data_IF_786207257669
#
_entry.id   IF_786207257669
#
_cell.length_a   1.000
_cell.length_b   1.000
_cell.length_c   1.000
_cell.angle_alpha   90.00
_cell.angle_beta   90.00
_cell.angle_gamma   90.00
#
_symmetry.space_group_name_H-M   'P 1'
#
loop_
_entity.id
_entity.type
_entity.pdbx_description
1 polymer ?
#
# COMPACT_ATOMS: atom_id res chain seq x y z
N UNK A 1 -25.26 -15.62 12.42
CA UNK A 1 -23.76 -15.29 12.91
C UNK A 1 -23.24 -15.09 11.58
N UNK A 2 -22.97 -13.93 11.62
CA UNK A 2 -22.03 -13.86 10.55
C UNK A 2 -20.43 -13.75 11.10
N UNK A 3 -19.75 -14.95 10.49
CA UNK A 3 -18.31 -15.11 11.16
C UNK A 3 -17.69 -13.72 10.74
N UNK A 4 -17.05 -13.41 11.77
CA UNK A 4 -15.86 -12.31 12.09
C UNK A 4 -15.22 -12.29 10.45
N UNK A 5 -14.67 -11.30 9.76
CA UNK A 5 -14.41 -11.29 8.62
C UNK A 5 -12.70 -11.80 8.88
N UNK A 6 -12.23 -12.59 8.04
CA UNK A 6 -11.04 -13.49 8.43
C UNK A 6 -10.01 -12.63 8.34
N UNK A 7 -9.07 -12.19 9.12
CA UNK A 7 -8.34 -11.45 8.84
C UNK A 7 -6.91 -12.43 8.11
N UNK A 8 -6.08 -11.70 7.38
CA UNK A 8 -5.30 -11.44 6.33
C UNK A 8 -4.10 -11.60 6.96
N UNK A 9 -3.90 -10.37 7.52
CA UNK A 9 -2.59 -9.88 8.42
C UNK A 9 -3.22 -9.57 9.94
N UNK A 10 -2.43 -9.77 10.99
CA UNK A 10 -3.06 -9.45 12.55
C UNK A 10 -1.80 -9.08 12.97
N UNK A 11 -1.29 -7.95 13.69
CA UNK A 11 -0.29 -7.58 14.53
C UNK A 11 -0.68 -7.53 15.90
N UNK A 12 -0.10 -7.93 16.75
CA UNK A 12 -0.35 -7.87 18.28
C UNK A 12 1.13 -7.25 18.73
N UNK A 13 0.88 -5.95 19.54
CA UNK A 13 2.58 -5.45 20.28
C UNK A 13 3.35 -5.85 19.44
N UNK A 14 3.44 -5.53 17.80
CA UNK A 14 4.43 -5.56 17.01
C UNK A 14 5.34 -4.62 17.08
N UNK A 15 6.88 -5.48 17.58
CA UNK A 15 8.44 -4.79 17.41
C UNK A 15 8.92 -5.38 16.54
N UNK A 16 9.87 -4.61 15.82
CA UNK A 16 10.76 -5.04 15.22
C UNK A 16 11.94 -4.64 15.11
N UNK A 17 13.19 -5.15 14.69
CA UNK A 17 13.99 -4.53 14.47
C UNK A 17 14.98 -4.52 12.98
N UNK A 18 15.98 -3.58 12.24
CA UNK A 18 16.19 -3.72 11.07
C UNK A 18 17.32 -4.85 11.03
N UNK A 19 18.20 -4.72 9.96
CA UNK A 19 19.25 -5.84 10.16
C UNK A 19 20.41 -5.50 11.22
N UNK A 20 20.60 -3.76 11.17
CA UNK A 20 21.39 -3.55 11.72
C UNK A 20 21.43 -3.47 13.05
N UNK A 21 20.20 -3.90 13.68
CA UNK A 21 19.94 -3.72 15.16
C UNK A 21 18.95 -2.35 15.64
N UNK A 22 18.97 -1.68 14.86
CA UNK A 22 18.04 -0.27 15.46
C UNK A 22 16.63 -0.80 15.20
N UNK A 23 16.34 0.21 16.59
CA UNK A 23 14.42 -0.30 16.66
C UNK A 23 13.71 0.33 14.97
N UNK A 24 12.82 -0.35 14.51
CA UNK A 24 12.29 -0.17 12.92
C UNK A 24 10.86 0.23 13.34
N UNK A 25 10.17 -0.50 14.27
CA UNK A 25 8.66 -0.78 14.59
C UNK A 25 8.65 -0.66 15.83
N UNK A 26 7.83 0.08 16.87
CA UNK A 26 7.55 -0.44 18.19
C UNK A 26 5.59 -0.86 18.41
N UNK A 27 5.26 -1.15 19.00
CA UNK A 27 4.32 -1.87 19.83
C UNK A 27 2.69 -1.89 19.00
N UNK A 28 2.90 -2.37 17.37
CA UNK A 28 2.33 -1.64 16.42
C UNK A 28 0.54 -2.79 16.67
N UNK A 29 -0.60 -2.77 16.91
CA UNK A 29 -1.37 -3.71 17.14
C UNK A 29 -2.17 -3.03 16.02
N UNK A 30 -2.84 -4.02 14.57
CA UNK A 30 -3.49 -4.17 13.42
C UNK A 30 -4.02 -5.26 13.33
N UNK A 31 -5.07 -5.35 12.29
CA UNK A 31 -5.25 -6.57 10.99
C UNK A 31 -6.43 -5.64 10.52
N UNK A 32 -5.59 -6.60 8.80
CA UNK A 32 -6.32 -6.03 7.67
C UNK A 32 -7.22 -7.77 7.54
N UNK A 33 -8.71 -7.30 6.97
CA UNK A 33 -9.21 -8.24 6.38
C UNK A 33 -9.36 -8.80 5.12
N UNK A 34 -9.72 -9.96 4.26
CA UNK A 34 -9.80 -9.88 3.18
C UNK A 34 -10.95 -8.81 2.17
N UNK A 35 -9.78 -8.13 1.46
CA UNK A 35 -10.40 -7.11 0.59
C UNK A 35 -10.26 -5.79 1.27
N UNK A 36 -9.52 -5.66 2.25
CA UNK A 36 -9.65 -4.06 3.28
C UNK A 36 -8.23 -3.68 2.80
N UNK A 37 -8.36 -2.35 2.18
CA UNK A 37 -7.20 -1.43 1.76
C UNK A 37 -7.25 -0.66 3.33
N UNK A 38 -5.96 -0.89 3.70
CA UNK A 38 -5.41 -0.15 4.58
C UNK A 38 -3.98 1.36 4.11
N UNK A 39 -4.12 2.83 4.43
CA UNK A 39 -3.06 3.63 4.07
C UNK A 39 -2.40 3.46 5.11
N UNK A 40 -1.15 3.40 5.05
CA UNK A 40 0.14 3.98 6.14
C UNK A 40 0.24 5.39 5.69
N UNK A 41 0.36 5.80 6.65
CA UNK A 41 0.78 7.19 6.79
C UNK A 41 1.50 7.93 7.42
N UNK A 42 1.71 8.80 7.94
CA UNK A 42 2.95 9.63 8.49
C UNK A 42 4.45 10.37 7.90
N UNK A 43 4.96 11.14 8.78
CA UNK A 43 6.51 11.72 8.40
C UNK A 43 7.47 11.16 7.46
N UNK A 44 8.67 11.65 7.22
CA UNK A 44 9.74 10.76 6.98
C UNK A 44 10.44 10.61 7.97
N UNK A 45 10.49 8.57 7.97
CA UNK A 45 11.29 8.65 9.01
C UNK A 45 10.02 7.98 10.15
N UNK A 46 9.35 8.17 9.97
CA UNK A 46 8.11 7.58 10.88
C UNK A 46 8.01 6.06 11.28
N UNK A 47 8.60 5.35 9.82
CA UNK A 47 8.74 3.75 10.24
C UNK A 47 7.89 3.18 9.02
N UNK A 48 6.93 3.45 8.11
CA UNK A 48 6.11 2.91 7.05
C UNK A 48 6.78 2.14 6.50
N UNK A 49 7.77 2.39 5.75
CA UNK A 49 8.30 0.93 4.74
C UNK A 49 9.26 -0.22 5.61
N UNK A 50 9.03 0.47 7.35
CA UNK A 50 9.76 -0.55 7.86
C UNK A 50 9.13 -1.56 8.83
N UNK A 51 7.57 -0.86 9.16
CA UNK A 51 6.82 -1.87 8.88
C UNK A 51 6.16 -2.57 7.59
N UNK A 52 6.32 -2.52 6.78
CA UNK A 52 6.37 -3.99 5.50
C UNK A 52 7.37 -4.62 5.80
N UNK A 53 8.58 -4.07 5.45
CA UNK A 53 9.81 -4.89 6.06
C UNK A 53 9.53 -6.17 7.38
N UNK A 54 9.02 -5.44 8.29
CA UNK A 54 8.69 -6.28 8.98
C UNK A 54 7.68 -7.42 8.61
N UNK A 55 6.59 -6.96 8.16
CA UNK A 55 5.65 -8.12 7.51
C UNK A 55 6.17 -8.76 6.44
N UNK A 56 7.06 -8.45 5.41
CA UNK A 56 7.56 -9.28 4.53
C UNK A 56 8.65 -10.46 5.37
N UNK A 57 9.19 -9.75 6.48
CA UNK A 57 9.93 -10.65 7.50
C UNK A 57 11.31 -10.41 6.96
N UNK A 58 11.72 -9.18 6.23
CA UNK A 58 13.49 -8.67 6.15
C UNK A 58 13.80 -7.92 7.24
N UNK A 59 12.93 -7.81 8.24
CA UNK A 59 13.06 -7.25 9.30
C UNK A 59 12.67 -8.03 10.49
N UNK A 60 13.65 -8.39 12.08
CA UNK A 60 12.71 -9.54 12.07
C UNK A 60 11.58 -9.16 13.46
N UNK A 61 11.00 -9.79 13.72
CA UNK A 61 10.03 -9.44 14.99
C UNK A 61 10.64 -10.01 15.98
N UNK A 62 11.02 -8.89 17.01
CA UNK A 62 11.73 -9.13 18.37
C UNK A 62 10.51 -9.03 19.74
N UNK A 63 9.48 -8.47 19.94
CA UNK A 63 8.33 -8.49 20.10
C UNK A 63 7.05 -8.57 19.81
N UNK A 64 6.06 -8.87 19.94
CA UNK A 64 4.88 -9.39 19.78
C UNK A 64 4.44 -10.32 18.44
N UNK A 65 3.36 -10.23 17.94
CA UNK A 65 3.00 -11.50 17.46
C UNK A 65 2.37 -10.75 16.23
N UNK A 66 3.16 -11.10 14.86
CA UNK A 66 2.57 -11.14 13.29
C UNK A 66 2.20 -12.52 12.81
N UNK A 67 0.64 -12.26 12.53
CA UNK A 67 0.29 -13.31 11.34
C UNK A 67 -0.25 -13.25 10.16
N UNK A 68 0.14 -14.17 9.58
CA UNK A 68 -0.47 -14.07 8.09
C UNK A 68 -1.20 -14.88 7.95
N UNK A 69 -2.51 -14.50 7.30
CA UNK A 69 -3.49 -15.87 7.09
C UNK A 69 -3.62 -16.92 8.01
N UNK A 70 -3.69 -16.31 9.21
CA UNK A 70 -3.65 -17.41 10.84
C UNK A 70 -2.38 -18.20 11.15
N UNK A 71 -1.37 -17.69 10.28
CA UNK A 71 -0.29 -18.89 10.35
C UNK A 71 0.96 -17.35 11.34
N UNK A 72 1.47 -17.99 11.71
CA UNK A 72 2.80 -17.02 12.55
C UNK A 72 3.73 -16.85 11.21
N UNK A 73 4.15 -15.25 11.04
CA UNK A 73 4.32 -15.00 10.35
C UNK A 73 6.41 -15.99 9.98
N UNK A 74 6.86 -15.82 11.70
CA UNK A 74 8.19 -16.75 11.54
C UNK A 74 8.15 -18.37 11.25
N UNK A 75 6.92 -19.12 11.17
CA UNK A 75 6.93 -20.20 11.22
C UNK A 75 6.65 -20.90 9.23
N UNK A 76 6.77 -19.68 8.24
CA UNK A 76 6.13 -18.95 6.98
C UNK A 76 7.53 -19.63 6.53
N UNK A 77 8.20 -20.68 5.50
CA UNK A 77 8.85 -20.45 5.00
C UNK A 77 9.11 -19.44 3.75
N UNK A 78 10.05 -19.22 3.26
CA UNK A 78 10.36 -18.06 2.30
C UNK A 78 9.50 -18.19 0.66
N UNK A 79 9.06 -19.15 0.96
CA UNK A 79 7.98 -19.87 -0.36
C UNK A 79 6.75 -19.52 -0.11
N UNK A 80 6.41 -20.18 0.80
CA UNK A 80 5.20 -19.95 1.55
C UNK A 80 4.63 -18.31 1.58
N UNK A 81 5.57 -17.53 2.34
CA UNK A 81 5.14 -16.57 2.61
C UNK A 81 5.17 -15.15 1.25
N UNK A 82 6.00 -15.73 0.15
CA UNK A 82 6.50 -15.21 -1.34
C UNK A 82 4.41 -15.88 -2.06
N UNK A 83 3.73 -16.92 -1.83
CA UNK A 83 2.51 -17.03 -2.42
C UNK A 83 1.49 -16.31 -1.78
N UNK A 84 1.76 -15.94 -0.82
CA UNK A 84 0.55 -15.23 0.08
C UNK A 84 0.83 -13.45 0.28
N UNK A 85 2.15 -13.21 -0.02
CA UNK A 85 2.47 -11.67 0.10
C UNK A 85 3.20 -10.87 -1.06
N UNK A 86 2.46 -9.99 -1.45
CA UNK A 86 3.26 -9.72 -2.99
C UNK A 86 3.65 -8.02 -3.01
N UNK A 87 4.84 -7.45 -3.09
CA UNK A 87 5.32 -6.54 -2.68
C UNK A 87 5.70 -5.52 -3.75
N UNK A 88 5.34 -4.39 -3.94
CA UNK A 88 5.56 -3.63 -5.03
C UNK A 88 6.67 -2.25 -3.99
N UNK A 89 7.49 -2.20 -4.39
CA UNK A 89 8.14 -1.68 -3.69
C UNK A 89 8.46 0.27 -4.06
N UNK A 90 8.85 0.88 -3.59
CA UNK A 90 9.06 2.64 -4.16
C UNK A 90 10.12 2.75 -5.74
N UNK A 91 11.46 1.64 -4.95
CA UNK A 91 12.21 1.93 -6.25
C UNK A 91 12.53 0.74 -6.99
N UNK A 92 11.68 0.15 -7.36
CA UNK A 92 11.60 -1.12 -8.64
C UNK A 92 11.84 -1.06 -10.07
N UNK A 93 12.83 -0.89 -9.95
CA UNK A 93 13.39 -1.15 -11.25
C UNK A 93 13.35 -2.76 -12.39
N UNK A 94 12.52 -2.41 -13.30
CA UNK A 94 12.45 -3.56 -14.29
C UNK A 94 13.23 -3.57 -15.58
N UNK A 95 14.06 -4.62 -15.67
CA UNK A 95 14.86 -4.89 -16.84
C UNK A 95 14.47 -4.21 -18.28
N UNK A 96 14.61 -2.94 -18.40
CA UNK A 96 14.46 -2.45 -19.43
C UNK A 96 14.09 -3.16 -20.95
N UNK A 97 14.73 -4.26 -20.91
CA UNK A 97 15.13 -5.03 -22.34
C UNK A 97 13.59 -6.27 -22.20
N UNK A 98 12.90 -6.72 -20.67
CA UNK A 98 12.01 -7.70 -20.89
C UNK A 98 10.74 -7.26 -21.43
N UNK A 99 10.02 -7.73 -22.28
CA UNK A 99 8.68 -7.38 -22.51
C UNK A 99 8.06 -7.75 -21.16
N UNK A 100 6.61 -6.67 -21.62
CA UNK A 100 5.74 -6.75 -20.29
C UNK A 100 5.89 -7.77 -19.68
N UNK A 101 5.08 -8.68 -20.56
CA UNK A 101 4.93 -10.04 -20.57
C UNK A 101 5.61 -10.77 -20.07
N UNK A 102 7.18 -11.04 -20.35
CA UNK A 102 7.85 -11.50 -19.57
C UNK A 102 8.32 -10.72 -18.08
N UNK A 103 8.44 -9.71 -17.76
CA UNK A 103 8.24 -8.79 -16.83
C UNK A 103 6.98 -9.34 -15.49
N UNK A 104 5.75 -9.43 -16.20
CA UNK A 104 4.81 -9.83 -15.48
C UNK A 104 5.05 -11.54 -14.90
N UNK A 105 5.23 -12.16 -16.24
CA UNK A 105 5.70 -13.51 -15.17
C UNK A 105 6.68 -13.73 -14.39
N UNK A 106 7.26 -12.91 -14.37
CA UNK A 106 8.34 -13.11 -13.09
C UNK A 106 7.39 -13.35 -11.44
N UNK A 107 6.29 -12.55 -11.52
CA UNK A 107 5.18 -12.96 -10.51
C UNK A 107 4.81 -14.38 -10.32
N UNK A 108 5.24 -15.22 -11.15
CA UNK A 108 4.80 -16.39 -11.08
C UNK A 108 6.03 -17.41 -10.57
N UNK A 109 7.35 -16.89 -10.42
CA UNK A 109 8.26 -17.77 -9.77
C UNK A 109 7.51 -18.52 -8.63
N UNK A 110 7.52 -17.58 -7.17
CA UNK A 110 6.40 -18.57 -6.29
C UNK A 110 5.68 -19.90 -6.60
N UNK A 111 5.30 -19.85 -8.29
CA UNK A 111 4.43 -21.34 -7.94
C UNK A 111 5.09 -22.29 -9.19
N UNK A 112 6.29 -22.08 -9.40
CA UNK A 112 6.96 -22.87 -10.39
C UNK A 112 6.64 -23.99 -10.37
N UNK A 113 6.52 -24.78 -9.48
CA UNK A 113 7.23 -26.13 -8.92
C UNK A 113 4.96 -26.66 -8.52
N UNK A 114 4.21 -26.17 -8.47
CA UNK A 114 2.77 -26.05 -8.01
C UNK A 114 2.09 -25.68 -9.21
N UNK A 115 2.30 -25.09 -10.02
CA UNK A 115 1.36 -24.76 -11.30
C UNK A 115 1.99 -25.58 -13.05
N UNK A 116 0.62 -25.68 -13.71
CA UNK A 116 1.41 -25.75 -15.27
C UNK A 116 1.67 -24.58 -15.95
N UNK A 117 2.26 -24.49 -17.13
CA UNK A 117 2.63 -24.02 -18.39
C UNK A 117 1.16 -23.14 -18.20
N UNK A 118 0.05 -23.73 -18.57
CA UNK A 118 -1.39 -22.96 -19.40
C UNK A 118 -2.00 -22.05 -17.84
N UNK A 119 -1.83 -22.23 -16.81
CA UNK A 119 -2.14 -21.53 -15.29
C UNK A 119 -1.14 -20.50 -15.59
N UNK A 120 -0.16 -20.43 -15.71
CA UNK A 120 0.86 -19.52 -15.26
C UNK A 120 0.46 -18.80 -16.64
N UNK A 121 0.26 -18.67 -17.85
CA UNK A 121 0.03 -17.91 -18.70
C UNK A 121 -1.31 -17.17 -18.18
N UNK A 122 -2.46 -17.72 -17.95
CA UNK A 122 -3.65 -17.58 -17.63
C UNK A 122 -3.71 -16.24 -16.24
N UNK A 123 -2.65 -16.77 -15.50
CA UNK A 123 -2.59 -15.31 -14.32
C UNK A 123 -2.06 -14.57 -14.64
N UNK A 124 -1.15 -14.33 -15.98
CA UNK A 124 -0.09 -13.53 -16.77
C UNK A 124 -1.04 -12.51 -17.75
N UNK A 125 -2.13 -13.14 -18.18
CA UNK A 125 -2.98 -12.80 -19.00
C UNK A 125 -3.90 -11.85 -18.31
N UNK A 126 -4.39 -12.11 -17.41
CA UNK A 126 -5.54 -12.03 -16.31
C UNK A 126 -5.23 -10.42 -15.80
N UNK A 127 -4.16 -10.78 -15.56
CA UNK A 127 -2.86 -9.52 -14.77
C UNK A 127 -2.98 -8.54 -15.46
N UNK A 128 -2.33 -8.69 -17.01
CA UNK A 128 -2.53 -7.86 -17.78
C UNK A 128 -3.49 -7.18 -18.31
N UNK A 129 -4.44 -7.85 -18.64
CA UNK A 129 -5.98 -7.38 -18.28
C UNK A 129 -6.33 -6.36 -17.37
N UNK A 130 -6.37 -6.92 -16.50
CA UNK A 130 -6.85 -5.73 -14.93
C UNK A 130 -6.10 -4.80 -15.24
N UNK A 131 -4.61 -4.58 -15.06
CA UNK A 131 -4.17 -3.19 -15.56
C UNK A 131 -4.03 -2.68 -17.18
N UNK A 132 -4.96 -3.05 -17.89
CA UNK A 132 -5.23 -2.26 -18.93
C UNK A 132 -3.83 -2.38 -19.82
N UNK A 133 -3.10 -3.56 -19.64
CA UNK A 133 -1.64 -3.53 -20.53
C UNK A 133 -1.71 -4.57 -21.39
N UNK A 134 -2.79 -5.30 -22.03
CA UNK A 134 -2.74 -7.03 -22.87
C UNK A 134 -2.62 -6.05 -23.80
N UNK A 135 -2.52 -5.16 -24.51
CA UNK A 135 -2.35 -4.61 -26.15
C UNK A 135 -0.89 -4.63 -25.72
N UNK A 136 -0.14 -3.77 -25.03
CA UNK A 136 1.05 -3.56 -25.02
C UNK A 136 1.93 -5.07 -24.19
N UNK A 137 1.57 -6.17 -23.87
CA UNK A 137 2.14 -7.44 -23.33
C UNK A 137 3.52 -7.63 -23.90
N UNK A 138 3.80 -7.22 -25.80
CA UNK A 138 4.89 -7.63 -26.37
C UNK A 138 5.69 -6.46 -26.71
N UNK A 139 5.73 -5.15 -25.62
CA UNK A 139 6.34 -3.97 -26.00
C UNK A 139 7.32 -4.48 -25.14
N UNK A 140 8.52 -3.85 -25.27
CA UNK A 140 9.95 -3.31 -24.26
C UNK A 140 9.34 -2.58 -22.68
N UNK A 141 10.07 -3.16 -21.95
CA UNK A 141 9.50 -2.34 -20.42
C UNK A 141 10.02 -0.99 -20.72
N UNK A 142 10.90 -0.87 -21.04
CA UNK A 142 11.91 0.22 -21.53
C UNK A 142 11.32 1.53 -22.28
N UNK A 143 9.94 1.03 -23.26
CA UNK A 143 9.63 1.53 -24.44
C UNK A 143 8.13 2.40 -23.61
N UNK A 144 7.79 1.70 -22.33
CA UNK A 144 6.71 2.51 -21.53
C UNK A 144 6.61 3.42 -20.72
N UNK A 145 5.59 4.52 -20.96
CA UNK A 145 5.25 5.89 -19.92
C UNK A 145 5.41 5.28 -18.68
N UNK A 146 6.23 6.18 -17.41
CA UNK A 146 6.17 5.95 -15.90
C UNK A 146 4.90 5.60 -15.19
N UNK A 147 3.96 6.24 -15.85
CA UNK A 147 2.74 5.29 -15.40
C UNK A 147 2.44 4.13 -15.80
N UNK A 148 2.70 3.64 -17.27
CA UNK A 148 2.83 2.32 -17.70
C UNK A 148 3.46 1.11 -16.90
N UNK A 149 4.55 1.63 -16.92
CA UNK A 149 5.79 0.95 -15.76
C UNK A 149 4.94 0.71 -14.65
N UNK A 150 4.75 1.64 -14.32
CA UNK A 150 3.89 1.55 -12.54
C UNK A 150 3.09 0.59 -12.50
N UNK A 151 2.33 0.15 -13.41
CA UNK A 151 0.96 -0.53 -13.82
C UNK A 151 1.46 -1.37 -14.05
N UNK A 152 2.72 -2.03 -14.68
CA UNK A 152 3.47 -3.07 -14.80
C UNK A 152 3.92 -3.83 -13.58
N UNK A 153 4.33 -2.88 -12.67
CA UNK A 153 4.65 -3.78 -11.27
C UNK A 153 3.42 -3.88 -10.87
N UNK A 154 2.43 -3.37 -10.84
CA UNK A 154 1.38 -3.90 -10.43
C UNK A 154 0.57 -4.71 -10.80
N UNK A 155 1.06 -5.31 -12.44
CA UNK A 155 0.62 -6.57 -12.60
C UNK A 155 1.38 -7.88 -12.70
N UNK A 156 2.36 -7.51 -11.83
CA UNK A 156 3.65 -8.76 -11.79
C UNK A 156 3.26 -8.84 -10.41
N UNK A 157 3.11 -7.89 -9.49
CA UNK A 157 2.32 -8.12 -8.19
C UNK A 157 1.01 -8.57 -8.52
N UNK A 158 -0.31 -8.68 -9.12
CA UNK A 158 -1.26 -9.57 -9.37
C UNK A 158 -1.01 -10.98 -10.12
N UNK A 159 -0.23 -10.93 -10.95
CA UNK A 159 0.20 -12.50 -11.43
C UNK A 159 0.26 -13.09 -10.50
N UNK A 160 0.94 -12.69 -9.23
CA UNK A 160 1.70 -13.70 -7.56
C UNK A 160 0.27 -14.29 -7.59
N UNK A 161 -1.03 -14.06 -7.48
CA UNK A 161 -2.30 -14.18 -6.92
C UNK A 161 -2.36 -14.35 -5.42
N UNK A 162 -1.81 -12.77 -4.94
CA UNK A 162 -0.90 -12.86 -3.45
C UNK A 162 -2.60 -12.73 -2.67
N UNK A 163 -2.72 -13.18 -1.08
CA UNK A 163 -3.39 -13.16 -0.36
C UNK A 163 -3.45 -11.46 0.34
N UNK A 164 -2.43 -10.81 0.18
CA UNK A 164 -1.99 -9.54 1.08
C UNK A 164 -0.92 -8.79 -0.47
N UNK A 165 -1.14 -7.15 -0.30
CA UNK A 165 -0.61 -6.71 -1.69
C UNK A 165 0.20 -5.84 -0.51
N UNK A 166 1.37 -5.54 -0.37
CA UNK A 166 2.33 -4.47 0.06
C UNK A 166 2.94 -3.68 -1.19
N UNK A 167 2.81 -1.82 -1.24
CA UNK A 167 2.60 -1.04 -1.44
C UNK A 167 3.23 0.24 -0.99
N UNK A 168 4.58 0.49 -1.79
CA UNK A 168 5.51 1.39 -0.71
C UNK A 168 5.95 2.51 -1.76
N UNK A 169 4.49 3.80 -1.31
CA UNK A 169 4.61 4.63 -2.50
C UNK A 169 4.16 4.40 -3.69
N UNK A 170 3.13 3.79 -4.22
CA UNK A 170 2.88 3.24 -5.28
C UNK A 170 2.52 4.49 -6.14
N UNK A 171 2.16 5.67 -6.30
CA UNK A 171 1.43 6.67 -6.35
C UNK A 171 2.81 7.56 -6.88
N UNK A 172 4.02 7.55 -6.52
CA UNK A 172 5.24 8.64 -6.70
C UNK A 172 5.43 8.55 -8.56
N UNK A 173 6.18 9.89 -8.31
CA UNK A 173 5.94 9.86 -10.04
C UNK A 173 5.29 9.66 -10.79
N UNK A 174 3.35 9.61 -10.65
CA UNK A 174 2.51 9.97 -11.15
C UNK A 174 1.97 11.09 -11.72
N UNK A 175 1.39 11.55 -13.04
CA UNK A 175 0.51 12.40 -12.64
C UNK A 175 -1.19 12.23 -11.48
N UNK A 176 -1.55 12.98 -11.18
CA UNK A 176 -2.68 13.43 -10.59
C UNK A 176 -3.54 12.46 -10.67
N UNK A 177 -4.22 12.19 -12.45
CA UNK A 177 -5.15 11.34 -12.72
C UNK A 177 -4.87 9.86 -12.94
N UNK A 178 -3.76 9.60 -13.24
CA UNK A 178 -2.85 8.36 -13.05
C UNK A 178 -2.71 7.69 -11.44
N UNK A 179 -2.75 8.61 -10.16
CA UNK A 179 -2.65 8.34 -9.16
C UNK A 179 -3.87 7.75 -8.98
N UNK A 180 -5.05 8.50 -9.50
CA UNK A 180 -5.99 8.34 -8.39
C UNK A 180 -6.74 6.69 -9.48
N UNK A 181 -6.22 6.57 -10.82
CA UNK A 181 -6.71 5.14 -11.38
C UNK A 181 -5.90 4.09 -10.87
N UNK A 182 -4.79 4.82 -10.32
CA UNK A 182 -3.96 3.14 -9.58
C UNK A 182 -4.17 2.98 -8.71
N UNK A 183 -4.85 3.57 -7.30
CA UNK A 183 -5.49 3.38 -6.30
C UNK A 183 -7.27 2.65 -6.37
N UNK A 184 -7.76 3.10 -7.56
CA UNK A 184 -9.08 2.56 -7.79
C UNK A 184 -9.05 1.32 -7.83
N UNK A 185 -8.07 1.25 -9.24
CA UNK A 185 -7.39 -0.42 -9.88
C UNK A 185 -7.40 -0.99 -8.79
N UNK A 186 -6.01 -1.04 -7.72
CA UNK A 186 -5.47 -1.75 -6.57
C UNK A 186 -7.09 -2.16 -5.70
N UNK A 187 -7.73 -1.07 -5.62
CA UNK A 187 -9.25 -0.93 -4.87
C UNK A 187 -10.25 -2.22 -5.08
N UNK A 188 -10.43 -2.25 -6.55
CA UNK A 188 -10.97 -2.60 -7.87
C UNK A 188 -10.57 -4.66 -7.69
N UNK A 189 -9.50 -4.70 -7.73
CA UNK A 189 -9.14 -6.28 -7.38
C UNK A 189 -9.54 -7.02 -6.48
N UNK A 190 -9.71 -6.45 -5.22
CA UNK A 190 -10.55 -6.60 -3.74
C UNK A 190 -9.71 -8.02 -2.85
N UNK A 191 -8.74 -7.51 -3.06
CA UNK A 191 -6.84 -7.98 -2.73
C UNK A 191 -6.53 -7.30 -1.37
N UNK A 192 -6.57 -7.95 0.04
CA UNK A 192 -6.37 -7.18 0.98
C UNK A 192 -4.71 -6.43 1.11
N UNK A 193 -4.45 -4.92 0.93
CA UNK A 193 -4.19 -3.94 0.57
C UNK A 193 -3.21 -3.43 1.74
N UNK A 194 -2.06 -3.33 2.09
CA UNK A 194 -1.73 -1.90 2.81
C UNK A 194 -0.64 -1.43 2.21
N UNK A 195 -1.00 0.19 1.66
CA UNK A 195 -0.19 1.07 1.23
C UNK A 195 0.28 2.05 1.67
N UNK A 196 1.59 2.60 1.64
CA UNK A 196 2.19 3.61 2.24
C UNK A 196 1.87 4.62 1.31
N UNK A 197 0.80 6.19 1.74
CA UNK A 197 1.11 7.04 1.13
C UNK A 197 1.25 8.48 1.70
N UNK A 198 1.87 9.41 0.53
CA UNK A 198 2.47 10.43 1.11
C UNK A 198 1.25 11.66 1.27
N UNK A 199 0.18 11.30 -0.09
CA UNK A 199 -0.49 12.27 -0.64
C UNK A 199 -1.95 12.28 0.33
N UNK A 200 -2.20 13.30 1.60
CA UNK A 200 -3.11 12.83 2.08
C UNK A 200 -4.52 13.14 2.08
N UNK A 201 -4.61 13.77 0.98
CA UNK A 201 -5.62 13.97 0.15
C UNK A 201 -6.63 12.37 -0.75
N UNK A 202 -5.45 11.51 -0.91
CA UNK A 202 -5.87 10.21 -1.34
C UNK A 202 -5.96 9.11 -0.80
N UNK A 203 -5.64 9.61 1.05
CA UNK A 203 -5.93 8.22 1.86
C UNK A 203 -7.65 8.06 2.22
N UNK A 204 -8.55 9.18 2.63
CA UNK A 204 -10.19 8.81 2.31
C UNK A 204 -10.72 8.25 0.76
N UNK A 205 -10.26 8.21 0.14
CA UNK A 205 -10.81 7.88 -1.48
C UNK A 205 -10.27 6.40 -1.09
N UNK A 206 -9.38 5.93 -1.03
CA UNK A 206 -8.74 4.97 -1.18
C UNK A 206 -9.04 3.74 0.20
N UNK A 207 -8.54 4.27 1.26
CA UNK A 207 -8.51 3.40 2.52
C UNK A 207 -10.30 3.11 3.04
N UNK A 208 -10.10 1.65 3.72
CA UNK A 208 -11.23 1.38 4.63
C UNK A 208 -10.27 1.86 5.95
N UNK A 209 -9.26 1.58 6.20
CA UNK A 209 -8.33 1.80 7.45
C UNK A 209 -7.36 2.77 7.04
N UNK A 210 -7.07 3.61 8.12
CA UNK A 210 -5.39 4.50 8.27
C UNK A 210 -5.09 3.91 9.50
N UNK A 211 -3.48 3.63 9.52
CA UNK A 211 -2.44 3.20 10.33
C UNK A 211 -1.38 4.54 10.37
N UNK A 212 -1.80 5.30 11.46
CA UNK A 212 -0.80 6.64 11.30
C UNK A 212 0.44 6.28 12.09
N UNK A 213 1.44 6.31 11.80
CA UNK A 213 2.58 6.65 12.29
C UNK A 213 2.98 7.40 12.59
N UNK A 214 4.12 7.84 13.62
CA UNK A 214 5.24 8.43 13.72
C UNK A 214 6.59 7.98 14.94
N UNK A 215 7.70 8.41 14.74
CA UNK A 215 8.85 8.26 15.72
C UNK A 215 8.87 6.36 15.90
N UNK A 216 8.92 6.03 14.66
CA UNK A 216 8.56 4.15 14.59
C UNK A 216 7.65 3.46 15.20
N UNK A 217 6.30 4.14 15.99
CA UNK A 217 5.15 3.54 16.52
C UNK A 217 3.92 3.90 15.89
N UNK A 218 2.87 3.22 16.12
CA UNK A 218 1.63 3.73 15.81
C UNK A 218 1.00 4.22 16.50
N UNK A 219 0.47 5.44 16.26
CA UNK A 219 -0.32 6.35 16.90
C UNK A 219 -1.23 6.76 16.81
N UNK A 220 -2.39 5.85 15.25
CA UNK A 220 -3.80 5.43 15.55
C UNK A 220 -4.00 4.38 14.38
N UNK A 221 -5.00 3.63 14.73
CA UNK A 221 -5.53 2.53 13.84
C UNK A 221 -6.74 2.65 13.65
N UNK A 222 -7.69 3.37 12.26
CA UNK A 222 -9.00 3.37 12.32
C UNK A 222 -9.37 3.84 11.33
N UNK A 223 -10.69 4.39 11.20
CA UNK A 223 -11.64 4.75 9.74
C UNK A 223 -10.78 5.73 9.37
N UNK A 224 -10.91 6.61 8.12
CA UNK A 224 -10.44 8.00 7.92
C UNK A 224 -11.08 8.89 8.64
N UNK A 225 -12.38 8.88 8.29
CA UNK A 225 -13.39 9.63 8.98
C UNK A 225 -12.31 9.94 10.73
N UNK A 226 -11.98 8.87 11.12
CA UNK A 226 -11.76 9.02 12.85
C UNK A 226 -10.30 9.34 12.63
N UNK A 227 -9.08 8.75 11.70
CA UNK A 227 -7.86 9.42 12.00
C UNK A 227 -7.65 10.78 11.03
N UNK A 228 -8.57 11.11 10.10
CA UNK A 228 -7.95 12.57 9.47
C UNK A 228 -8.55 13.90 10.26
N UNK A 229 -8.52 13.86 11.73
CA UNK A 229 -8.82 14.80 12.42
C UNK A 229 -7.42 15.62 12.75
N UNK A 230 -7.92 16.05 13.72
CA UNK A 230 -7.00 17.63 13.93
C UNK A 230 -6.37 16.93 15.43
N UNK A 231 -6.88 16.23 16.07
CA UNK A 231 -6.27 15.55 17.23
C UNK A 231 -5.13 14.47 16.48
N UNK A 232 -5.08 13.96 15.75
CA UNK A 232 -4.15 13.14 15.26
C UNK A 232 -3.02 13.95 14.35
N UNK A 233 -3.76 14.55 13.04
CA UNK A 233 -2.97 15.12 11.95
C UNK A 233 -2.48 15.87 12.55
N UNK A 234 -2.88 17.06 13.24
CA UNK A 234 -1.67 18.40 13.71
C UNK A 234 -0.31 18.31 14.55
N UNK A 235 -1.04 17.36 16.00
CA UNK A 235 0.49 16.81 16.34
C UNK A 235 1.97 15.55 15.45
N UNK A 236 1.03 15.36 14.58
CA UNK A 236 1.99 14.55 13.59
C UNK A 236 2.33 14.91 12.39
N UNK A 237 1.69 16.10 11.80
CA UNK A 237 2.63 16.71 10.57
C UNK A 237 2.42 18.31 10.63
N UNK A 238 1.87 18.84 11.95
CA UNK A 238 2.27 20.32 11.65
C UNK A 238 0.77 21.17 10.91
N UNK A 239 -0.21 19.95 10.21
CA UNK A 239 -1.13 20.46 9.81
C UNK A 239 -2.70 21.04 9.98
N UNK A 240 -3.88 21.56 9.78
CA UNK A 240 -4.48 21.77 10.06
C UNK A 240 -5.53 21.10 9.04
N UNK A 241 -6.56 20.01 9.19
CA UNK A 241 -7.39 19.29 8.88
C UNK A 241 -8.70 20.69 8.61
N UNK A 242 -9.41 20.76 7.61
CA UNK A 242 -10.94 21.59 7.49
C UNK A 242 -11.01 20.22 6.33
N UNK A 243 -12.16 19.82 7.43
CA UNK A 243 -13.18 18.77 6.61
C UNK A 243 -14.41 19.72 6.12
N UNK A 244 -14.97 19.42 4.97
CA UNK A 244 -15.60 20.03 4.28
C UNK A 244 -16.86 18.88 3.09
N UNK A 245 -18.32 19.23 3.55
CA UNK A 245 -18.82 18.42 2.57
C UNK A 245 -19.26 19.07 1.40
N UNK A 246 -19.25 17.62 0.43
CA UNK A 246 -19.10 17.68 -1.13
C UNK A 246 -20.68 17.65 -1.40
N UNK A 247 -21.04 18.29 -2.21
CA UNK A 247 -22.42 18.43 -2.72
C UNK A 247 -22.97 16.77 -3.31
N UNK A 248 -21.91 16.57 -4.37
CA UNK A 248 -21.94 15.23 -5.01
C UNK A 248 -21.52 14.10 -4.83
N UNK A 249 -20.44 14.07 -3.66
CA UNK A 249 -19.57 12.76 -2.93
C UNK A 249 -20.56 12.37 -1.52
N UNK A 250 -20.77 11.20 -1.73
CA UNK A 250 -20.88 11.03 0.05
C UNK A 250 -19.85 10.62 0.48
N UNK A 251 -19.56 11.51 1.78
CA UNK A 251 -18.30 11.59 2.71
C UNK A 251 -17.98 12.69 2.78
N UNK A 252 -16.98 13.25 3.41
CA UNK A 252 -15.92 14.27 3.48
C UNK A 252 -14.95 14.33 3.15
N UNK A 253 -14.55 15.77 2.31
CA UNK A 253 -13.75 15.72 1.72
C UNK A 253 -12.44 16.87 2.89
N UNK A 254 -11.18 16.25 3.05
CA UNK A 254 -10.39 16.70 3.99
C UNK A 254 -9.47 17.63 3.18
N UNK A 255 -9.29 18.92 3.19
CA UNK A 255 -8.16 20.21 2.99
C UNK A 255 -7.58 20.03 3.81
N UNK A 256 -5.97 20.66 3.57
CA UNK A 256 -4.80 20.48 4.81
C UNK A 256 -4.32 22.03 4.84
N UNK A 257 -4.18 22.63 5.80
CA UNK A 257 -3.36 23.97 5.62
C UNK A 257 -2.36 23.75 6.44
N UNK A 258 -1.22 24.69 6.55
CA UNK A 258 -0.01 24.83 7.74
C UNK A 258 -0.60 24.88 8.99
N UNK A 259 -0.41 24.49 9.82
CA UNK A 259 -1.05 24.81 11.27
C UNK A 259 -0.50 26.10 12.08
N UNK A 260 0.53 26.73 11.54
CA UNK A 260 1.06 28.06 12.24
C UNK A 260 0.94 29.02 11.12
N UNK A 261 0.34 29.14 10.40
CA UNK A 261 0.49 30.58 8.99
C UNK A 261 -0.35 31.64 10.03
N UNK A 262 0.47 32.25 10.46
CA UNK A 262 0.03 33.60 10.37
C UNK A 262 0.48 34.07 8.86
N UNK A 263 -0.45 33.44 7.79
CA UNK A 263 -0.59 33.60 6.82
C UNK A 263 -1.84 34.93 7.09
N UNK A 264 -1.37 36.49 7.31
CA UNK A 264 -2.05 37.81 6.49
C UNK A 264 -2.45 36.93 5.25
N UNK A 265 -2.92 36.59 4.77
CA UNK A 265 -3.66 36.66 3.37
C UNK A 265 -3.62 38.28 2.90
N UNK A 266 -3.11 39.00 2.67
CA UNK A 266 -3.46 40.56 2.29
C UNK A 266 -5.04 40.33 1.64
N UNK A 267 -5.78 41.32 1.96
CA UNK A 267 -7.50 41.36 1.09
C UNK A 267 -7.12 41.60 -0.47
N UNK A 268 -7.30 40.40 -1.42
CA UNK A 268 -7.59 41.12 -2.46
C UNK A 268 -8.42 41.65 -2.33
N UNK A 269 -8.72 43.05 -2.99
CA UNK A 269 -9.50 43.97 -2.69
C UNK A 269 -10.27 44.12 -3.70
N UNK A 270 -11.84 43.74 -3.77
CA UNK A 270 -12.59 43.85 -4.69
C UNK A 270 -12.13 45.07 -5.47
N UNK A 271 -12.53 44.67 -6.61
CA UNK A 271 -12.65 46.22 -7.76
C UNK A 271 -13.27 45.46 -9.18
#
# INVERSE_FOLDING_TARGET
>A
MKGLPTSIVSAQLLCSNSSQGWRAVTDATFSVAQGECVAVIGPNGSGKSSLLKAITGEFKTVNGRLLINGTDANQLDPNQKAKMVAVVAQHEHADPRLTVREYVWLGRVPHTFCCSNKEHERAVEQALEDVGLSMKGNRLIGSLSGGEQQRANIARAFAQEPRLLLLDEPTNHLDPLARLELLELIKLKGVASIAVLHDLPLVAPFADKVLLMSEQKMVAYASPEQVMQNEYITPVFGLRVVTLSHPQIAGAVHHFEAASSNYNIPSIGAA
#
